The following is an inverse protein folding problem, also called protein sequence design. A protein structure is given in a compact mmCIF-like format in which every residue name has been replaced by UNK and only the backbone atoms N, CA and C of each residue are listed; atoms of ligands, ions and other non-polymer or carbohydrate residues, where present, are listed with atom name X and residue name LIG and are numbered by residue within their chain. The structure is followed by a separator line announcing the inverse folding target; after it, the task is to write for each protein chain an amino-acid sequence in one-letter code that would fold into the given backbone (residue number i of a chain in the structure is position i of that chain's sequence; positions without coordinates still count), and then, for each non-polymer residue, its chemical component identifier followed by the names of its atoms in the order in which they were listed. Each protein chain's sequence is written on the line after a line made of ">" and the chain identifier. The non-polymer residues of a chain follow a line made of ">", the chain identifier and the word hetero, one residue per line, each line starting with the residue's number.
data_IF_318311971058
#
_entry.id   IF_318311971058
#
_cell.length_a   1.000
_cell.length_b   1.000
_cell.length_c   1.000
_cell.angle_alpha   90.00
_cell.angle_beta   90.00
_cell.angle_gamma   90.00
#
_symmetry.space_group_name_H-M   'P 1'
#
loop_
_entity.id
_entity.type
_entity.pdbx_description
1 polymer ?
#
# COMPACT_ATOMS: atom_id res chain seq x y z
N UNK A 1 59.11 5.02 -52.02
CA UNK A 1 59.18 4.42 -51.29
C UNK A 1 57.51 4.00 -50.82
N UNK A 2 58.30 2.57 -50.10
CA UNK A 2 56.81 1.97 -49.85
C UNK A 2 56.43 2.55 -47.96
N UNK A 3 55.08 2.88 -47.92
CA UNK A 3 54.03 3.26 -46.64
C UNK A 3 53.03 1.96 -46.30
N UNK A 4 53.70 0.94 -46.19
CA UNK A 4 52.19 -0.42 -45.34
C UNK A 4 52.17 0.18 -44.37
N UNK A 5 50.74 0.73 -44.04
CA UNK A 5 50.25 0.83 -42.58
C UNK A 5 49.28 -0.72 -42.54
N UNK A 6 50.12 -1.28 -41.48
CA UNK A 6 49.24 -3.08 -41.29
C UNK A 6 47.72 -2.67 -40.65
N UNK A 7 47.03 -3.34 -41.10
CA UNK A 7 45.51 -3.38 -40.78
C UNK A 7 45.38 -3.42 -39.47
N UNK A 8 46.20 -4.45 -38.54
CA UNK A 8 45.77 -5.07 -37.65
C UNK A 8 46.18 -3.72 -35.90
N UNK A 9 46.38 -2.77 -36.93
CA UNK A 9 46.39 -1.70 -36.06
C UNK A 9 45.26 -1.03 -35.90
N UNK A 10 44.61 -0.87 -37.07
CA UNK A 10 43.34 -0.06 -37.25
C UNK A 10 42.26 -0.71 -36.59
N UNK A 11 42.18 -2.01 -36.40
CA UNK A 11 41.30 -2.78 -35.06
C UNK A 11 41.68 -2.64 -33.58
N UNK A 12 42.42 -2.09 -33.08
CA UNK A 12 42.49 -2.33 -31.70
C UNK A 12 42.14 -1.10 -31.01
N UNK A 13 41.93 0.20 -32.24
CA UNK A 13 41.39 1.44 -31.28
C UNK A 13 40.03 1.36 -31.16
N UNK A 14 39.29 0.76 -32.01
CA UNK A 14 37.89 0.90 -31.82
C UNK A 14 37.55 -0.11 -30.68
N UNK A 15 38.27 -1.45 -30.40
CA UNK A 15 37.88 -2.27 -29.29
C UNK A 15 38.23 -1.68 -28.24
N UNK A 16 39.03 -0.95 -27.96
CA UNK A 16 40.05 -0.15 -26.45
C UNK A 16 38.40 0.41 -26.24
N UNK A 17 37.78 1.55 -27.61
CA UNK A 17 36.74 2.16 -26.71
C UNK A 17 35.48 2.30 -26.72
N UNK A 18 35.26 0.95 -27.21
CA UNK A 18 34.04 0.05 -26.53
C UNK A 18 34.14 -0.50 -25.28
N UNK A 19 35.30 -0.84 -24.88
CA UNK A 19 35.32 -1.50 -23.28
C UNK A 19 35.28 -0.23 -22.53
N UNK A 20 35.99 0.97 -22.60
CA UNK A 20 36.13 2.18 -22.29
C UNK A 20 34.35 2.31 -21.86
N UNK A 21 33.42 2.61 -23.16
CA UNK A 21 32.31 2.96 -23.19
C UNK A 21 31.57 2.18 -22.58
N UNK A 22 31.44 0.88 -22.42
CA UNK A 22 30.80 0.35 -21.95
C UNK A 22 31.01 0.50 -19.94
N UNK A 23 32.22 0.67 -19.81
CA UNK A 23 32.50 0.89 -18.28
C UNK A 23 31.56 2.45 -17.63
N UNK A 24 30.90 3.13 -19.04
CA UNK A 24 30.81 4.77 -18.07
C UNK A 24 28.89 4.71 -18.26
N UNK A 25 28.60 3.26 -18.68
CA UNK A 25 26.94 3.19 -18.73
C UNK A 25 26.25 2.72 -17.63
N UNK A 26 27.07 2.20 -16.77
CA UNK A 26 26.82 1.56 -15.81
C UNK A 26 25.64 2.62 -14.47
N UNK A 27 24.78 3.77 -14.95
CA UNK A 27 24.16 4.32 -14.30
C UNK A 27 23.04 4.04 -13.75
N UNK A 28 22.80 2.98 -12.98
CA UNK A 28 21.38 2.12 -13.29
C UNK A 28 21.50 0.93 -13.16
N UNK A 29 21.92 -0.36 -13.39
CA UNK A 29 21.70 -1.82 -12.91
C UNK A 29 22.51 -1.84 -11.81
N UNK A 30 21.71 -2.02 -10.69
CA UNK A 30 21.90 -3.25 -9.46
C UNK A 30 22.55 -4.48 -9.71
N UNK A 31 22.80 -5.45 -10.76
CA UNK A 31 22.86 -6.80 -10.85
C UNK A 31 24.11 -6.94 -11.62
N UNK A 32 25.09 -5.97 -11.73
CA UNK A 32 26.31 -6.40 -12.55
C UNK A 32 27.71 -5.95 -11.34
N UNK A 33 27.84 -4.65 -11.42
CA UNK A 33 28.98 -3.67 -10.79
C UNK A 33 28.82 -3.58 -9.62
N UNK A 34 27.91 -3.72 -8.63
CA UNK A 34 27.89 -4.00 -6.85
C UNK A 34 28.57 -5.48 -6.36
N UNK A 35 27.95 -6.13 -7.28
CA UNK A 35 28.76 -7.45 -6.41
C UNK A 35 30.12 -7.54 -6.60
N UNK A 36 30.92 -6.66 -7.92
CA UNK A 36 32.23 -6.93 -8.26
C UNK A 36 32.68 -5.78 -6.97
N UNK A 37 32.33 -4.48 -6.65
CA UNK A 37 32.56 -3.62 -6.12
C UNK A 37 32.48 -3.93 -4.63
N UNK A 38 31.49 -4.79 -3.79
CA UNK A 38 31.42 -4.82 -2.90
C UNK A 38 32.15 -6.39 -2.59
N UNK A 39 32.72 -7.07 -3.50
CA UNK A 39 33.59 -8.18 -3.17
C UNK A 39 35.23 -7.56 -2.92
N UNK A 40 35.19 -6.54 -3.72
CA UNK A 40 36.45 -5.70 -4.02
C UNK A 40 36.83 -5.06 -3.22
N UNK A 41 35.70 -5.51 -1.88
CA UNK A 41 36.09 -3.87 -0.94
C UNK A 41 35.81 -2.33 -1.44
N UNK A 42 35.48 -2.10 -2.11
CA UNK A 42 35.63 -0.43 -2.66
C UNK A 42 33.72 -0.15 -2.28
N UNK A 43 32.89 -1.40 -2.07
CA UNK A 43 31.33 -0.42 -2.11
C UNK A 43 31.25 -0.13 -0.32
N UNK A 44 30.75 1.53 -0.64
CA UNK A 44 30.05 1.86 0.52
C UNK A 44 28.76 0.79 0.64
N UNK A 45 28.95 0.31 2.12
CA UNK A 45 27.55 -0.62 2.47
C UNK A 45 26.38 0.37 2.67
N UNK A 46 24.99 0.17 2.03
CA UNK A 46 24.18 1.07 2.38
C UNK A 46 23.65 1.26 3.90
N UNK A 47 23.52 2.20 4.16
CA UNK A 47 23.53 2.68 5.56
C UNK A 47 22.04 2.22 5.84
N UNK A 48 22.74 1.57 7.05
CA UNK A 48 21.07 0.72 7.49
C UNK A 48 20.35 2.12 8.34
N UNK A 49 18.75 1.66 7.76
CA UNK A 49 18.18 2.72 8.33
C UNK A 49 18.28 2.19 10.47
N UNK A 50 17.69 3.69 10.26
CA UNK A 50 17.54 3.67 12.48
C UNK A 50 16.84 2.94 12.99
N UNK A 51 17.10 2.64 14.12
CA UNK A 51 16.52 1.20 14.80
C UNK A 51 15.02 1.82 15.22
N UNK A 52 14.49 3.06 15.09
CA UNK A 52 13.19 3.04 15.43
C UNK A 52 12.64 3.26 13.75
N UNK A 53 12.80 3.46 12.74
CA UNK A 53 12.21 2.84 11.02
C UNK A 53 12.16 1.60 11.13
N UNK A 54 13.17 0.61 12.02
CA UNK A 54 12.29 -0.65 11.44
C UNK A 54 11.62 -1.64 12.48
N UNK A 55 11.50 -0.70 13.41
CA UNK A 55 10.66 -1.34 14.42
C UNK A 55 9.10 -0.91 14.27
N UNK A 56 9.09 0.57 13.85
CA UNK A 56 7.99 0.94 12.94
C UNK A 56 7.12 0.63 11.34
N UNK A 57 8.42 -0.04 10.58
CA UNK A 57 8.23 -0.57 9.46
C UNK A 57 8.40 -2.23 9.31
N UNK A 58 7.61 -3.10 9.46
CA UNK A 58 8.04 -4.26 9.53
C UNK A 58 8.57 -4.47 8.02
N UNK A 59 9.22 -5.32 7.42
CA UNK A 59 9.84 -5.48 6.35
C UNK A 59 9.20 -6.50 5.11
N UNK A 60 7.66 -6.59 5.78
CA UNK A 60 6.96 -7.46 5.05
C UNK A 60 5.52 -6.68 5.39
N UNK A 61 5.34 -5.97 4.45
CA UNK A 61 3.93 -5.12 4.36
C UNK A 61 2.73 -5.71 2.81
N UNK A 62 1.50 -5.96 3.55
CA UNK A 62 0.56 -6.50 2.89
C UNK A 62 0.22 -5.41 1.83
N UNK A 63 1.08 -5.11 1.21
CA UNK A 63 1.03 -3.46 0.30
C UNK A 63 -0.34 -4.21 -0.91
N UNK A 64 -1.34 -3.50 -0.67
CA UNK A 64 -2.93 -3.95 -1.53
C UNK A 64 -1.93 -2.66 -2.69
N UNK A 65 -1.69 -3.14 -4.10
CA UNK A 65 -1.76 -2.19 -5.23
C UNK A 65 -2.98 -1.99 -5.65
N UNK A 66 -2.92 -0.02 -6.24
CA UNK A 66 -3.53 0.94 -6.16
C UNK A 66 -4.08 -0.52 -8.28
N UNK A 67 -5.37 -0.47 -8.19
CA UNK A 67 -5.69 -1.25 -9.71
C UNK A 67 -5.98 -2.36 -9.03
N UNK A 68 -5.89 -2.93 -8.28
CA UNK A 68 -6.10 -4.58 -8.07
C UNK A 68 -7.63 -4.53 -8.37
N UNK A 69 -7.75 -6.21 -8.89
CA UNK A 69 -8.77 -6.33 -9.86
C UNK A 69 -9.72 -7.08 -8.56
N UNK A 70 -10.89 -6.90 -8.10
CA UNK A 70 -11.22 -7.87 -7.36
C UNK A 70 -11.94 -9.19 -8.09
N UNK A 71 -10.97 -9.85 -7.52
CA UNK A 71 -11.39 -11.57 -8.52
C UNK A 71 -12.56 -12.19 -7.73
N UNK A 72 -13.17 -12.25 -6.61
CA UNK A 72 -14.47 -11.99 -6.62
C UNK A 72 -15.63 -11.76 -7.40
N UNK A 73 -16.71 -13.08 -7.86
CA UNK A 73 -17.68 -13.13 -8.53
C UNK A 73 -18.80 -11.72 -7.62
N UNK A 74 -19.09 -11.00 -8.26
CA UNK A 74 -19.54 -10.03 -7.86
C UNK A 74 -21.24 -9.93 -8.53
N UNK A 75 -21.60 -11.31 -9.03
CA UNK A 75 -23.08 -11.46 -9.75
C UNK A 75 -24.15 -10.49 -9.45
N UNK A 76 -24.78 -9.45 -10.30
CA UNK A 76 -25.79 -8.57 -9.85
C UNK A 76 -27.14 -9.14 -9.71
N UNK A 77 -27.14 -8.70 -8.54
CA UNK A 77 -28.60 -9.55 -7.58
C UNK A 77 -29.99 -9.09 -8.26
N UNK A 78 -30.95 -9.63 -8.52
CA UNK A 78 -31.59 -10.16 -9.33
C UNK A 78 -32.60 -9.21 -9.11
N UNK A 79 -33.44 -8.31 -9.41
CA UNK A 79 -34.31 -7.57 -9.15
C UNK A 79 -35.74 -7.52 -7.97
N UNK A 80 -36.25 -9.07 -7.94
CA UNK A 80 -36.84 -9.16 -6.55
C UNK A 80 -36.55 -9.35 -5.06
N UNK A 81 -35.20 -10.19 -5.58
CA UNK A 81 -34.67 -9.68 -4.27
C UNK A 81 -34.01 -8.58 -3.23
N UNK A 82 -34.03 -7.18 -4.35
CA UNK A 82 -33.90 -5.60 -4.53
C UNK A 82 -35.07 -5.54 -3.60
N UNK A 83 -36.50 -6.07 -4.11
CA UNK A 83 -37.77 -5.22 -4.11
C UNK A 83 -38.50 -6.15 -2.82
N UNK A 84 -37.49 -7.59 -2.31
CA UNK A 84 -37.85 -8.29 -0.95
C UNK A 84 -37.01 -7.96 0.03
N UNK A 85 -35.86 -6.78 0.00
CA UNK A 85 -34.56 -5.94 1.03
C UNK A 85 -35.63 -4.64 0.91
N UNK A 86 -35.70 -3.95 0.08
CA UNK A 86 -36.90 -2.84 0.46
C UNK A 86 -38.36 -2.90 1.51
N UNK A 87 -39.01 -4.23 0.88
CA UNK A 87 -39.85 -4.34 1.48
C UNK A 87 -39.65 -4.86 3.02
N UNK A 88 -38.64 -5.38 3.53
CA UNK A 88 -37.70 -6.02 4.69
C UNK A 88 -37.25 -4.75 5.38
N UNK A 89 -36.84 -3.64 4.69
CA UNK A 89 -36.34 -2.43 5.55
C UNK A 89 -37.43 -1.20 5.50
N UNK A 90 -38.35 -1.55 5.10
CA UNK A 90 -40.00 -0.20 5.51
C UNK A 90 -40.61 -1.23 6.38
N UNK A 91 -40.55 -2.24 6.41
CA UNK A 91 -41.36 -3.16 7.88
C UNK A 91 -40.17 -2.83 8.75
N UNK A 92 -38.97 -2.31 9.07
CA UNK A 92 -38.18 -2.43 10.24
C UNK A 92 -38.27 -0.93 10.35
N UNK A 93 -37.81 -0.07 9.08
CA UNK A 93 -38.20 1.24 9.87
C UNK A 93 -39.81 1.10 10.70
N UNK A 94 -41.37 0.65 10.14
CA UNK A 94 -41.81 0.90 10.95
C UNK A 94 -42.47 0.44 12.38
N UNK A 95 -41.43 -0.62 12.11
CA UNK A 95 -40.65 -1.22 13.60
C UNK A 95 -40.58 -0.63 14.90
N UNK A 96 -39.04 0.16 14.31
CA UNK A 96 -38.22 0.57 14.81
C UNK A 96 -38.80 2.58 15.20
N UNK A 97 -39.77 2.86 14.05
CA UNK A 97 -40.28 3.83 14.61
C UNK A 97 -41.97 3.92 15.93
N UNK A 98 -42.03 2.71 15.71
CA UNK A 98 -43.44 1.78 16.85
C UNK A 98 -43.07 1.99 18.05
N UNK A 99 -41.68 1.35 18.31
CA UNK A 99 -41.03 1.07 19.14
C UNK A 99 -40.10 2.20 19.82
N UNK A 100 -39.91 3.14 19.13
CA UNK A 100 -39.13 4.53 19.68
C UNK A 100 -40.70 5.55 20.31
N UNK A 101 -41.78 5.59 19.39
CA UNK A 101 -43.12 6.17 20.50
C UNK A 101 -43.05 5.63 21.46
N UNK A 102 -43.38 4.14 21.66
CA UNK A 102 -43.14 3.33 23.10
C UNK A 102 -42.76 3.62 23.80
N UNK A 103 -41.28 3.66 23.71
CA UNK A 103 -40.01 4.44 24.86
C UNK A 103 -40.33 5.77 25.04
N UNK A 104 -40.44 6.65 24.13
CA UNK A 104 -40.79 7.84 24.42
C UNK A 104 -41.93 8.00 25.63
N UNK A 105 -43.07 7.22 25.22
CA UNK A 105 -44.12 7.24 26.41
C UNK A 105 -43.60 7.02 27.88
N UNK A 106 -43.08 5.78 27.68
CA UNK A 106 -42.09 4.93 29.06
C UNK A 106 -41.21 6.06 30.03
N UNK A 107 -40.21 6.89 29.07
CA UNK A 107 -39.73 7.57 29.48
C UNK A 107 -39.74 8.54 29.75
N UNK A 108 -41.45 8.77 29.62
CA UNK A 108 -41.67 10.51 30.47
C UNK A 108 -42.45 10.57 31.83
N UNK A 109 -41.45 9.72 32.32
CA UNK A 109 -41.35 9.88 33.95
C UNK A 109 -41.07 10.97 34.53
N UNK A 110 -41.80 11.70 35.69
CA UNK A 110 -42.00 12.88 36.11
C UNK A 110 -40.32 13.05 37.18
N UNK A 111 -39.51 13.97 37.19
CA UNK A 111 -38.17 14.26 38.15
C UNK A 111 -39.05 13.44 39.31
N UNK A 112 -38.19 12.90 40.53
CA UNK A 112 -38.24 12.31 41.44
C UNK A 112 -38.35 13.10 42.75
N UNK A 113 -39.18 13.54 43.72
CA UNK A 113 -39.46 14.40 44.56
C UNK A 113 -38.02 14.44 45.23
N UNK A 114 -37.47 15.60 45.92
CA UNK A 114 -36.92 15.97 46.31
C UNK A 114 -36.63 15.44 47.71
N UNK A 115 -35.45 15.02 47.91
CA UNK A 115 -35.19 14.29 49.55
C UNK A 115 -35.65 14.94 50.24
N UNK A 116 -36.28 15.24 51.63
CA UNK A 116 -36.74 15.70 53.08
C UNK A 116 -35.43 15.19 54.10
N UNK A 117 -34.79 16.54 54.04
CA UNK A 117 -34.00 16.25 54.92
C UNK A 117 -34.43 16.66 56.30
N UNK A 118 -34.22 16.09 57.61
CA UNK A 118 -34.33 16.92 58.91
C UNK A 118 -33.85 17.74 59.31
N UNK A 119 -34.31 19.07 60.03
CA UNK A 119 -33.88 20.41 60.07
C UNK A 119 -33.25 20.15 61.32
N UNK A 120 -32.08 20.46 62.11
CA UNK A 120 -32.17 20.84 63.65
C UNK A 120 -32.01 22.16 64.07
#
# INVERSE_FOLDING_TARGET
>A
MPTEISAKKLLLIPAALVVVGTALAGCGSDEGFKGVAEAAGLATTPQQSKAFVRETRPADLEYVPIGSSVTRAAPRKPVEDYKKIEAALDAKQKANAAAGETAKALGATPPPAPAVLPRN
#
